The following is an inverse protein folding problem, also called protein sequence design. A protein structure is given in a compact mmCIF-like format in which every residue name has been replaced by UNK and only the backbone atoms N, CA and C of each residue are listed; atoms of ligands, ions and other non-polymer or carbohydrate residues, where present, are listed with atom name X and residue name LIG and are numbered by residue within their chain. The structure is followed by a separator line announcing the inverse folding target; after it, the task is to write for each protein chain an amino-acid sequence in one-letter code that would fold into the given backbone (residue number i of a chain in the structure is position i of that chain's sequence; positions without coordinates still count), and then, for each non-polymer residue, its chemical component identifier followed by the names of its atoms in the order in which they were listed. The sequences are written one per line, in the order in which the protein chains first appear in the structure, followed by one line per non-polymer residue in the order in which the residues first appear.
data_IF_266054528836
#
_entry.id   IF_266054528836
#
_cell.length_a   1.000
_cell.length_b   1.000
_cell.length_c   1.000
_cell.angle_alpha   90.00
_cell.angle_beta   90.00
_cell.angle_gamma   90.00
#
_symmetry.space_group_name_H-M   'P 1'
#
loop_
_entity.id
_entity.type
_entity.pdbx_description
1 polymer ?
#
# COMPACT_ATOMS: atom_id res chain seq x y z
N UNK A 1 7.77 2.59 11.27
CA UNK A 1 7.73 3.61 10.25
C UNK A 1 8.64 3.64 8.54
N UNK A 2 10.06 3.17 9.38
CA UNK A 2 11.20 3.40 8.43
C UNK A 2 10.55 2.71 6.84
N UNK A 3 9.80 1.28 6.69
CA UNK A 3 9.33 0.51 6.39
C UNK A 3 7.93 1.17 5.06
N UNK A 4 7.35 1.80 5.82
CA UNK A 4 6.33 2.56 4.93
C UNK A 4 7.39 3.91 4.04
N UNK A 5 8.12 4.43 4.99
CA UNK A 5 8.62 5.89 3.61
C UNK A 5 9.89 4.95 2.67
N UNK A 6 9.97 3.60 2.96
CA UNK A 6 10.75 3.40 2.08
C UNK A 6 9.46 3.09 0.25
N UNK A 7 8.70 2.36 1.07
CA UNK A 7 7.54 1.85 -0.01
C UNK A 7 6.58 3.65 -0.42
N UNK A 8 6.64 4.06 0.34
CA UNK A 8 6.44 5.95 0.02
C UNK A 8 7.23 6.15 -1.63
N UNK A 9 8.56 5.57 -1.08
CA UNK A 9 9.36 6.77 -2.05
C UNK A 9 9.83 5.88 -3.72
N UNK A 10 8.94 4.72 -3.84
CA UNK A 10 8.10 3.59 -4.88
C UNK A 10 7.68 4.64 -5.91
N UNK A 11 6.32 5.08 -5.06
CA UNK A 11 5.48 6.31 -6.26
C UNK A 11 5.85 7.23 -6.70
N UNK A 12 7.31 7.37 -6.34
CA UNK A 12 8.00 8.57 -7.31
C UNK A 12 8.05 7.88 -8.83
N UNK A 13 8.39 7.04 -8.97
CA UNK A 13 8.53 6.24 -10.09
C UNK A 13 7.60 6.45 -11.64
N UNK A 14 6.15 6.40 -11.00
CA UNK A 14 4.76 6.73 -11.65
C UNK A 14 4.55 8.11 -11.57
N UNK A 15 5.00 9.26 -10.80
CA UNK A 15 4.75 10.50 -10.21
C UNK A 15 3.57 10.69 -9.12
N UNK A 16 3.27 9.75 -8.79
CA UNK A 16 2.37 9.80 -8.10
C UNK A 16 2.70 10.71 -6.42
N UNK A 17 2.05 10.84 -5.40
CA UNK A 17 2.36 11.87 -4.40
C UNK A 17 3.06 10.44 -3.27
N UNK A 18 4.12 10.69 -2.54
CA UNK A 18 4.65 9.96 -1.95
C UNK A 18 4.09 9.68 -1.13
N UNK A 19 2.78 8.71 -0.88
CA UNK A 19 2.63 7.78 0.54
C UNK A 19 2.88 6.46 0.58
N UNK A 20 3.06 5.67 1.37
CA UNK A 20 3.12 4.66 1.81
C UNK A 20 2.89 3.84 2.92
N UNK A 21 2.31 2.58 2.71
CA UNK A 21 1.25 2.15 3.97
C UNK A 21 2.03 0.64 4.36
N UNK A 22 1.99 0.26 5.59
CA UNK A 22 2.15 -0.76 6.01
C UNK A 22 0.99 -1.63 6.82
N UNK A 23 0.41 -2.66 6.61
CA UNK A 23 -0.53 -3.85 6.72
C UNK A 23 0.28 -4.33 8.22
N UNK A 24 -0.03 -4.27 9.56
CA UNK A 24 0.75 -5.33 10.25
C UNK A 24 -0.26 -6.25 10.83
N UNK A 25 -0.13 -6.89 11.35
CA UNK A 25 -0.70 -8.06 12.34
C UNK A 25 -0.58 -7.88 13.73
N UNK A 26 -1.76 -8.50 14.92
CA UNK A 26 -1.28 -8.26 15.98
C UNK A 26 0.03 -8.92 16.39
N UNK A 27 0.61 -9.72 15.96
CA UNK A 27 2.31 -10.20 16.57
C UNK A 27 3.25 -9.17 15.53
N UNK A 28 3.46 -8.23 15.16
CA UNK A 28 3.78 -6.96 14.54
C UNK A 28 4.65 -7.50 13.37
N UNK A 29 3.67 -8.96 12.57
CA UNK A 29 4.41 -8.97 11.46
C UNK A 29 3.75 -7.92 10.09
N UNK A 30 4.16 -8.02 9.02
CA UNK A 30 3.76 -7.32 8.11
C UNK A 30 2.91 -8.62 7.01
N UNK A 31 1.74 -7.64 6.62
CA UNK A 31 0.66 -8.69 5.93
C UNK A 31 1.09 -8.19 4.60
N UNK A 32 0.58 -6.21 4.57
CA UNK A 32 0.90 -6.47 2.81
C UNK A 32 2.17 -4.81 3.30
N UNK A 33 2.06 -4.54 1.93
CA UNK A 33 2.32 -2.70 1.66
C UNK A 33 1.50 -2.66 0.66
N UNK A 34 1.62 -0.55 0.95
CA UNK A 34 0.80 -0.31 -0.61
C UNK A 34 1.54 0.83 -0.87
N UNK A 35 1.48 1.58 -1.91
CA UNK A 35 1.70 3.24 -1.90
C UNK A 35 0.72 3.49 -2.91
N UNK A 36 1.04 4.63 -3.32
CA UNK A 36 -0.35 5.20 -4.32
C UNK A 36 0.23 4.78 -5.40
N UNK A 37 -0.57 4.65 -6.21
CA UNK A 37 -1.08 4.05 -7.98
C UNK A 37 -2.05 4.61 -8.42
N UNK A 38 -2.23 6.01 -8.37
CA UNK A 38 -3.38 6.13 -9.22
C UNK A 38 -2.91 6.83 -10.50
N UNK A 39 -1.69 7.73 -10.46
CA UNK A 39 -1.09 7.54 -11.85
C UNK A 39 -0.61 6.64 -12.31
N UNK A 40 0.18 5.17 -11.97
CA UNK A 40 0.17 4.13 -12.66
C UNK A 40 -0.77 3.97 -13.43
N UNK A 41 -2.09 3.44 -12.50
CA UNK A 41 -3.51 2.95 -12.86
C UNK A 41 -4.76 3.77 -13.57
N UNK A 42 -4.29 5.05 -13.72
CA UNK A 42 -5.39 6.07 -13.94
C UNK A 42 -6.62 6.02 -13.06
N UNK A 43 -6.53 5.29 -11.32
CA UNK A 43 -7.43 5.30 -11.05
C UNK A 43 -7.56 6.24 -9.68
N UNK A 44 -8.40 6.95 -9.94
CA UNK A 44 -8.35 8.08 -8.47
C UNK A 44 -8.80 7.24 -7.03
N UNK A 45 -8.97 6.03 -6.97
CA UNK A 45 -8.99 5.51 -6.09
C UNK A 45 -7.74 4.41 -5.07
N UNK A 46 -6.58 4.54 -6.04
CA UNK A 46 -5.45 3.61 -6.51
C UNK A 46 -4.68 4.10 -5.14
N UNK A 47 -5.39 4.91 -4.01
CA UNK A 47 -4.69 5.45 -2.47
C UNK A 47 -3.81 4.12 -2.00
N UNK A 48 -2.55 4.45 -1.34
CA UNK A 48 -1.82 3.77 -0.19
C UNK A 48 -2.75 2.50 0.23
N UNK A 49 -3.32 3.51 0.92
CA UNK A 49 -4.40 2.46 2.25
C UNK A 49 -5.22 2.11 1.54
N UNK A 50 -5.93 2.01 0.11
CA UNK A 50 -6.50 0.89 -0.60
C UNK A 50 -5.57 -0.13 -1.32
N UNK A 51 -4.96 0.27 -1.57
CA UNK A 51 -3.89 -0.64 -2.12
C UNK A 51 -3.46 -1.56 -1.15
N UNK A 52 -3.00 -1.41 -0.42
CA UNK A 52 -2.69 -2.12 0.74
C UNK A 52 -3.45 -2.94 1.64
N UNK A 53 -4.63 -2.33 2.15
CA UNK A 53 -5.71 -3.26 2.04
C UNK A 53 -6.26 -4.43 1.58
N UNK A 54 -6.41 -4.24 -0.07
CA UNK A 54 -6.62 -4.65 -0.61
C UNK A 54 -5.72 -6.11 -1.11
N UNK A 55 -5.00 -5.52 -0.72
CA UNK A 55 -3.26 -6.71 -1.19
C UNK A 55 -3.46 -7.19 -0.35
N UNK A 56 -3.71 -7.00 1.31
CA UNK A 56 -3.96 -8.12 2.56
C UNK A 56 -4.91 -8.71 2.06
N UNK A 57 -6.43 -8.11 1.80
CA UNK A 57 -7.32 -8.92 1.75
C UNK A 57 -7.30 -10.24 0.77
N UNK A 58 -6.57 -9.78 -0.24
CA UNK A 58 -5.97 -10.81 -1.10
C UNK A 58 -5.63 -11.69 -0.95
N UNK A 59 -4.27 -11.37 -0.07
CA UNK A 59 -3.41 -12.46 0.60
C UNK A 59 -4.09 -13.06 1.80
N UNK A 60 -5.21 -13.09 2.70
CA UNK A 60 -6.02 -13.79 3.40
C UNK A 60 -6.64 -14.15 2.82
N UNK A 61 -7.26 -14.17 1.94
CA UNK A 61 -8.81 -14.87 0.93
C UNK A 61 -9.89 -14.32 1.81
N UNK A 62 -9.79 -13.53 2.10
CA UNK A 62 -11.24 -12.47 3.13
C UNK A 62 -10.70 -11.02 2.81
N UNK A 63 -12.29 -10.36 3.02
CA UNK A 63 -12.43 -9.17 3.00
C UNK A 63 -12.54 -8.44 4.78
N UNK A 64 -12.81 -9.37 4.92
CA UNK A 64 -13.02 -9.51 6.78
C UNK A 64 -12.05 -9.75 7.85
#
# INVERSE_FOLDING_TARGET
MRAALAVAQEALRTGDVPVGVIVINKNNEVISQGRNEREALGDPTAHAEIVAIRAAAELLGTWR
#
